data_IF_784920026312
#
_entry.id   IF_784920026312
#
_cell.length_a   1.000
_cell.length_b   1.000
_cell.length_c   1.000
_cell.angle_alpha   90.00
_cell.angle_beta   90.00
_cell.angle_gamma   90.00
#
_symmetry.space_group_name_H-M   'P 1'
#
loop_
_entity.id
_entity.type
_entity.pdbx_description
1 polymer ?
#
# COMPACT_ATOMS: atom_id res chain seq x y z
N UNK A 1 -16.91 -3.13 50.62
CA UNK A 1 -15.40 -3.19 50.21
C UNK A 1 -15.37 -4.41 49.02
N UNK A 2 -15.55 -4.15 47.92
CA UNK A 2 -15.49 -4.65 46.53
C UNK A 2 -14.48 -3.85 45.49
N UNK A 3 -13.70 -4.17 45.04
CA UNK A 3 -12.80 -3.97 44.12
C UNK A 3 -13.02 -4.64 42.97
N UNK A 4 -13.93 -3.51 42.09
CA UNK A 4 -14.40 -4.04 40.94
C UNK A 4 -13.68 -2.98 39.76
N UNK A 5 -13.26 -4.56 39.12
CA UNK A 5 -12.42 -4.42 37.90
C UNK A 5 -11.29 -3.28 37.07
N UNK A 6 -10.42 -3.28 37.16
CA UNK A 6 -9.26 -2.63 36.23
C UNK A 6 -9.19 -4.31 34.90
N UNK A 7 -10.07 -3.99 34.07
CA UNK A 7 -9.77 -4.82 32.84
C UNK A 7 -10.20 -4.11 31.65
N UNK A 8 -10.25 -3.02 31.53
CA UNK A 8 -10.12 -2.04 30.40
C UNK A 8 -8.26 -2.16 29.80
N UNK A 9 -8.35 -3.14 29.89
CA UNK A 9 -7.20 -3.13 28.80
C UNK A 9 -7.03 -2.29 27.75
N UNK A 10 -6.35 -1.16 27.68
CA UNK A 10 -6.89 0.15 26.90
C UNK A 10 -6.62 -0.39 25.44
N UNK A 11 -7.58 -0.74 24.27
CA UNK A 11 -7.73 -0.89 23.28
C UNK A 11 -7.35 0.24 22.30
N UNK A 12 -5.84 0.72 22.48
CA UNK A 12 -5.64 1.85 21.55
C UNK A 12 -5.81 1.14 19.85
N UNK A 13 -7.26 1.26 19.83
CA UNK A 13 -7.16 1.33 18.35
C UNK A 13 -6.94 2.80 17.91
N UNK A 14 -6.29 2.84 16.74
CA UNK A 14 -5.20 3.30 16.22
C UNK A 14 -6.18 4.14 15.66
N UNK A 15 -6.98 5.33 15.81
CA UNK A 15 -8.11 6.39 15.81
C UNK A 15 -7.78 7.19 14.44
N UNK A 16 -7.25 6.25 13.63
CA UNK A 16 -6.69 7.16 12.50
C UNK A 16 -7.26 6.14 11.21
N UNK A 17 -6.78 4.84 11.09
CA UNK A 17 -7.26 3.76 9.81
C UNK A 17 -8.78 4.19 9.50
N UNK A 18 -9.62 4.53 10.22
CA UNK A 18 -11.34 4.89 10.14
C UNK A 18 -11.49 6.39 9.13
N UNK A 19 -10.45 6.92 9.22
CA UNK A 19 -10.21 8.27 8.30
C UNK A 19 -9.57 8.17 7.12
N UNK A 20 -8.71 7.44 7.25
CA UNK A 20 -7.49 7.60 5.98
C UNK A 20 -8.64 7.20 4.68
N UNK A 21 -8.70 8.23 4.00
CA UNK A 21 -9.27 8.74 2.75
C UNK A 21 -8.31 7.86 1.56
N UNK A 22 -8.63 6.79 1.15
CA UNK A 22 -7.86 6.41 0.15
C UNK A 22 -8.06 7.40 -1.51
N UNK A 23 -7.23 7.32 -2.26
CA UNK A 23 -7.16 8.39 -3.84
C UNK A 23 -8.48 7.04 -4.38
N UNK A 24 -8.63 7.97 -6.00
CA UNK A 24 -9.70 7.78 -6.49
C UNK A 24 -10.04 6.62 -6.79
N UNK A 25 -8.57 5.45 -7.16
CA UNK A 25 -8.96 4.43 -7.54
C UNK A 25 -8.15 3.18 -6.53
N UNK A 26 -8.02 4.02 -5.36
CA UNK A 26 -7.33 2.88 -4.55
C UNK A 26 -5.92 2.57 -5.08
N UNK A 27 -4.98 2.89 -5.81
CA UNK A 27 -3.99 2.79 -6.67
C UNK A 27 -2.70 3.56 -6.63
N UNK A 28 -1.37 3.60 -7.32
CA UNK A 28 -0.83 3.41 -7.26
C UNK A 28 -0.42 5.06 -8.60
N UNK A 29 -1.27 4.39 -9.73
CA UNK A 29 -1.85 5.73 -10.52
C UNK A 29 -3.03 6.81 -10.28
N UNK A 30 -3.32 7.02 -8.75
CA UNK A 30 -3.63 7.91 -8.41
C UNK A 30 -2.79 9.28 -7.79
N UNK A 31 -1.56 9.04 -7.99
CA UNK A 31 -0.20 9.83 -8.50
C UNK A 31 0.12 10.92 -9.64
N UNK A 32 -0.60 11.26 -10.22
CA UNK A 32 -0.46 12.23 -10.96
C UNK A 32 1.03 11.98 -12.20
N UNK A 33 0.84 11.62 -13.20
CA UNK A 33 1.68 11.10 -14.20
C UNK A 33 2.19 10.25 -13.70
N UNK A 34 2.08 9.33 -12.69
CA UNK A 34 3.10 7.68 -12.52
C UNK A 34 1.97 6.57 -13.36
N UNK A 35 3.05 6.00 -13.96
CA UNK A 35 1.99 4.85 -14.67
C UNK A 35 2.30 2.88 -14.38
N UNK A 36 1.80 1.89 -14.37
CA UNK A 36 2.53 1.01 -13.98
C UNK A 36 2.11 -0.21 -15.29
N UNK A 37 3.25 -0.56 -15.67
CA UNK A 37 2.52 -1.58 -16.49
C UNK A 37 3.49 -3.03 -16.49
N UNK A 38 2.64 -4.45 -16.72
CA UNK A 38 2.82 -5.78 -16.46
C UNK A 38 3.28 -6.53 -17.48
N UNK A 39 4.14 -7.48 -17.53
CA UNK A 39 4.57 -8.17 -18.58
C UNK A 39 4.60 -9.38 -18.12
N UNK A 40 3.70 -10.69 -18.24
CA UNK A 40 3.74 -12.21 -17.77
C UNK A 40 4.17 -13.06 -18.72
N UNK A 41 4.62 -13.78 -18.41
CA UNK A 41 5.01 -15.59 -19.11
C UNK A 41 4.34 -15.81 -18.30
N UNK A 42 3.16 -16.99 -18.76
CA UNK A 42 2.61 -18.05 -17.74
C UNK A 42 1.82 -18.96 -18.80
N UNK A 43 2.19 -20.07 -18.36
CA UNK A 43 2.02 -21.79 -19.24
C UNK A 43 3.62 -22.03 -19.41
N UNK A 44 3.76 -23.67 -20.42
CA UNK A 44 4.86 -24.02 -20.71
C UNK A 44 6.07 -24.46 -20.21
N UNK A 45 5.44 -24.33 -18.26
CA UNK A 45 6.59 -24.34 -17.45
C UNK A 45 6.56 -23.18 -16.42
N UNK A 46 6.90 -22.04 -17.38
CA UNK A 46 6.95 -20.45 -17.02
C UNK A 46 5.80 -20.33 -16.38
N UNK A 47 5.84 -19.21 -14.74
CA UNK A 47 5.59 -18.76 -13.91
C UNK A 47 6.04 -17.25 -13.35
N UNK A 48 6.72 -16.43 -14.63
CA UNK A 48 7.17 -15.42 -13.47
C UNK A 48 6.31 -14.23 -14.65
N UNK A 49 7.09 -12.60 -14.31
CA UNK A 49 6.69 -11.21 -14.64
C UNK A 49 7.39 -10.65 -14.17
N UNK A 50 7.21 -9.37 -14.84
CA UNK A 50 7.94 -8.24 -14.37
C UNK A 50 6.63 -7.06 -14.21
N UNK A 51 6.84 -6.05 -13.24
CA UNK A 51 6.02 -5.29 -13.10
C UNK A 51 6.68 -4.13 -13.30
N UNK A 52 6.56 -3.20 -13.98
CA UNK A 52 7.51 -1.23 -13.71
C UNK A 52 6.82 -0.64 -13.32
N UNK A 53 7.00 0.25 -12.32
CA UNK A 53 6.60 1.46 -12.35
C UNK A 53 7.26 2.78 -12.65
N UNK A 54 6.60 3.31 -13.87
CA UNK A 54 7.16 4.44 -14.44
C UNK A 54 6.56 5.85 -14.01
N UNK A 55 7.80 6.39 -13.33
CA UNK A 55 7.25 7.97 -13.19
C UNK A 55 7.10 8.44 -14.25
N UNK A 56 6.80 10.33 -13.99
CA UNK A 56 6.34 11.28 -14.57
C UNK A 56 7.65 11.25 -15.87
N UNK A 57 7.44 12.17 -16.81
CA UNK A 57 9.02 12.40 -17.63
C UNK A 57 9.60 13.29 -17.00
N UNK A 58 9.67 13.90 -15.74
CA UNK A 58 10.53 15.04 -15.74
C UNK A 58 11.44 14.04 -14.50
N UNK A 59 11.14 12.59 -14.23
CA UNK A 59 11.32 11.48 -13.34
C UNK A 59 10.95 11.65 -12.03
N UNK A 60 11.70 10.75 -10.76
CA UNK A 60 11.13 11.15 -9.43
C UNK A 60 12.28 10.99 -8.94
N UNK A 61 12.09 11.81 -7.35
CA UNK A 61 13.52 10.90 -6.34
C UNK A 61 13.14 9.97 -5.99
N UNK A 62 14.28 8.75 -5.98
CA UNK A 62 13.86 7.97 -5.15
C UNK A 62 14.75 7.62 -4.16
N UNK A 63 14.56 6.37 -3.32
CA UNK A 63 15.24 5.84 -2.12
C UNK A 63 14.71 4.32 -1.70
N UNK A 64 16.10 3.74 -1.33
CA UNK A 64 15.70 2.13 -1.44
C UNK A 64 16.65 1.91 0.26
N UNK A 65 15.52 0.82 0.83
CA UNK A 65 15.70 -0.20 1.96
C UNK A 65 15.64 -1.69 1.76
N UNK A 66 16.94 -2.06 2.25
CA UNK A 66 16.79 -4.11 1.85
C UNK A 66 16.76 -4.52 2.67
#
# INVERSE_FOLDING_TARGET
MSITGNTEASSRRVRGADDLRHGRTNSLVDVAGVKVGHAERVGDGWRTGVTVVLPPPEGAVCGVDV
#
